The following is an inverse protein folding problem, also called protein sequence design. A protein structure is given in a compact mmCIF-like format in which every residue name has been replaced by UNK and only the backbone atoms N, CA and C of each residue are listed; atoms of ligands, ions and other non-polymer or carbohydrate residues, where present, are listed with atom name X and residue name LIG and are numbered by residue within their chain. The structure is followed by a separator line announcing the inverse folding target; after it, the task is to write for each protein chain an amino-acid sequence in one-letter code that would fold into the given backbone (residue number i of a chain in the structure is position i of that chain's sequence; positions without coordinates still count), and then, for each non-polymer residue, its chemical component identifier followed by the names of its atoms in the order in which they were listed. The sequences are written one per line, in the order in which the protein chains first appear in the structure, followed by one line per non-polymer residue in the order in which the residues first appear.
data_IF_552211315064
#
_entry.id   IF_552211315064
#
_cell.length_a   1.000
_cell.length_b   1.000
_cell.length_c   1.000
_cell.angle_alpha   90.00
_cell.angle_beta   90.00
_cell.angle_gamma   90.00
#
_symmetry.space_group_name_H-M   'P 1'
#
loop_
_entity.id
_entity.type
_entity.pdbx_description
1 polymer ?
#
# COMPACT_ATOMS: atom_id res chain seq x y z
N UNK A 1 70.53 13.08 15.08
CA UNK A 1 70.65 11.88 14.30
C UNK A 1 71.52 11.04 15.13
N UNK A 2 70.87 9.79 15.90
CA UNK A 2 71.71 8.47 15.90
C UNK A 2 70.99 7.67 15.06
N UNK A 3 71.36 6.98 13.89
CA UNK A 3 71.32 6.00 12.98
C UNK A 3 71.73 4.68 13.51
N UNK A 4 71.47 4.17 14.46
CA UNK A 4 71.50 2.96 14.64
C UNK A 4 71.44 1.46 13.88
N UNK A 5 72.40 0.99 12.72
CA UNK A 5 72.12 0.29 12.00
C UNK A 5 72.70 -1.21 12.91
N UNK A 6 71.45 -2.11 12.73
CA UNK A 6 71.25 -3.46 13.15
C UNK A 6 71.10 -3.85 12.13
N UNK A 7 72.09 -5.04 11.60
CA UNK A 7 71.83 -6.27 10.67
C UNK A 7 70.42 -6.55 10.84
N UNK A 8 69.27 -7.51 9.68
CA UNK A 8 68.59 -7.61 9.96
C UNK A 8 67.18 -6.85 9.82
N UNK A 9 66.52 -6.90 8.43
CA UNK A 9 65.09 -6.43 8.00
C UNK A 9 64.54 -5.06 8.38
N UNK A 10 65.00 -4.44 9.32
CA UNK A 10 63.98 -3.75 9.73
C UNK A 10 65.02 -2.12 10.06
N UNK A 11 64.31 -1.67 9.69
CA UNK A 11 64.98 0.10 9.95
C UNK A 11 64.20 1.02 10.43
N UNK A 12 63.82 1.52 11.46
CA UNK A 12 62.99 2.29 11.85
C UNK A 12 63.92 3.62 12.11
N UNK A 13 63.40 5.49 11.81
CA UNK A 13 63.89 6.41 12.14
C UNK A 13 63.16 7.11 12.34
N UNK A 14 63.68 8.03 13.35
CA UNK A 14 62.47 9.07 14.22
C UNK A 14 63.21 10.27 13.71
N UNK A 15 62.07 11.27 13.03
CA UNK A 15 62.39 12.58 12.63
C UNK A 15 61.37 13.27 13.10
N UNK A 16 61.61 14.47 13.89
CA UNK A 16 60.90 15.53 14.44
C UNK A 16 59.38 15.42 14.89
N UNK A 17 58.96 13.93 14.79
CA UNK A 17 57.52 13.27 15.39
C UNK A 17 56.75 12.71 14.25
N UNK A 18 57.59 12.60 13.16
CA UNK A 18 57.58 11.19 12.18
C UNK A 18 58.60 9.80 12.82
N UNK A 19 57.84 8.51 12.62
CA UNK A 19 58.50 7.40 12.61
C UNK A 19 58.73 6.81 11.71
N UNK A 20 59.54 6.66 10.42
CA UNK A 20 59.28 6.16 9.35
C UNK A 20 59.93 4.63 9.54
N UNK A 21 59.70 3.29 9.24
CA UNK A 21 59.96 2.11 9.26
C UNK A 21 60.28 1.49 7.51
N UNK A 22 60.80 1.06 7.45
CA UNK A 22 61.62 0.63 6.44
C UNK A 22 61.60 -0.82 6.74
N UNK A 23 60.94 -1.92 6.58
CA UNK A 23 61.65 -3.16 6.01
C UNK A 23 61.45 -3.82 4.76
N UNK A 24 62.57 -4.81 4.34
CA UNK A 24 63.18 -5.50 3.46
C UNK A 24 63.25 -6.78 3.97
N UNK A 25 62.56 -7.69 3.04
CA UNK A 25 62.36 -9.32 3.23
C UNK A 25 61.29 -9.65 4.56
N UNK A 26 60.67 -8.65 4.83
CA UNK A 26 59.06 -9.30 5.68
C UNK A 26 57.93 -9.92 5.24
N UNK A 27 57.57 -11.03 5.68
CA UNK A 27 56.02 -11.26 5.26
C UNK A 27 54.84 -10.49 5.72
N UNK A 28 55.26 -9.71 6.45
CA UNK A 28 53.88 -8.70 6.78
C UNK A 28 54.73 -7.39 7.85
N UNK A 29 53.64 -6.47 7.84
CA UNK A 29 53.92 -5.28 8.95
C UNK A 29 53.03 -4.66 9.65
N UNK A 30 52.32 -5.46 10.86
CA UNK A 30 51.56 -5.15 11.62
C UNK A 30 51.84 -3.77 12.65
N UNK A 31 50.31 -2.92 12.49
CA UNK A 31 50.48 -1.52 13.48
C UNK A 31 49.82 -1.43 13.95
N UNK A 32 49.90 -2.08 15.40
CA UNK A 32 48.92 -1.43 16.19
C UNK A 32 48.97 -0.83 17.55
N UNK A 33 47.75 -0.06 17.30
CA UNK A 33 47.25 1.29 17.89
C UNK A 33 47.31 0.43 19.27
N UNK A 34 47.25 1.96 20.54
CA UNK A 34 46.37 1.63 21.49
C UNK A 34 44.90 1.75 21.47
N UNK A 35 44.24 1.67 22.45
CA UNK A 35 42.92 1.48 22.76
C UNK A 35 42.59 3.12 22.73
N UNK A 36 41.95 3.65 21.72
CA UNK A 36 41.31 5.06 21.44
C UNK A 36 42.37 5.92 20.49
N UNK A 37 43.29 4.91 20.17
CA UNK A 37 44.55 5.77 18.88
C UNK A 37 43.89 5.15 17.73
N UNK A 38 43.72 6.25 16.78
CA UNK A 38 43.21 5.53 15.30
C UNK A 38 44.94 5.52 14.68
N UNK A 39 45.51 4.89 14.31
CA UNK A 39 46.89 4.40 13.74
C UNK A 39 46.00 4.58 12.04
N UNK A 40 46.81 5.23 11.11
CA UNK A 40 46.35 5.34 9.40
C UNK A 40 47.64 4.63 8.86
N UNK A 41 47.71 3.95 7.56
CA UNK A 41 48.47 3.83 6.57
C UNK A 41 47.69 4.24 5.32
N UNK A 42 48.85 5.47 4.70
CA UNK A 42 48.42 6.13 3.57
C UNK A 42 47.16 6.79 3.55
N UNK A 43 46.66 7.10 4.63
CA UNK A 43 45.87 8.13 4.91
C UNK A 43 44.77 7.05 5.44
N UNK A 44 44.59 5.82 4.92
CA UNK A 44 43.68 5.11 5.69
C UNK A 44 43.36 4.58 6.51
N UNK A 45 42.66 4.54 7.54
CA UNK A 45 42.80 3.69 8.85
C UNK A 45 43.36 2.59 8.96
N UNK A 46 44.27 2.23 10.12
CA UNK A 46 44.61 0.63 9.60
C UNK A 46 43.49 0.00 11.18
N UNK A 47 42.35 -0.49 9.54
CA UNK A 47 41.47 -1.29 10.87
C UNK A 47 42.07 -2.31 11.76
N UNK A 48 41.57 -1.96 13.21
CA UNK A 48 42.18 -2.87 14.06
C UNK A 48 41.26 -3.96 13.68
N UNK A 49 42.70 -5.38 13.10
CA UNK A 49 42.32 -6.50 12.65
C UNK A 49 41.97 -7.34 13.97
N UNK A 50 40.29 -7.47 13.51
CA UNK A 50 39.58 -8.31 14.72
C UNK A 50 38.04 -8.59 14.22
N UNK A 51 37.25 -7.52 13.92
CA UNK A 51 36.43 -7.93 12.93
C UNK A 51 36.68 -8.67 11.45
N UNK A 52 36.80 -9.71 11.53
CA UNK A 52 36.13 -10.56 10.86
C UNK A 52 35.05 -10.86 10.84
N UNK A 53 34.36 -10.32 8.96
CA UNK A 53 33.31 -10.72 8.66
C UNK A 53 32.76 -11.86 9.07
N UNK A 54 31.96 -12.38 10.29
CA UNK A 54 31.51 -13.63 10.72
C UNK A 54 30.51 -13.93 10.14
N UNK A 55 29.51 -12.81 9.91
CA UNK A 55 28.27 -13.17 8.94
C UNK A 55 27.86 -11.99 8.13
N UNK A 56 27.08 -12.34 7.25
CA UNK A 56 26.05 -11.10 6.61
C UNK A 56 25.05 -10.83 6.95
N UNK A 57 24.19 -10.03 7.55
CA UNK A 57 23.09 -9.73 7.92
C UNK A 57 22.37 -8.58 6.56
N UNK A 58 21.94 -9.14 6.16
CA UNK A 58 21.15 -8.01 5.21
C UNK A 58 19.85 -8.02 5.28
N UNK A 59 19.23 -6.99 5.11
CA UNK A 59 17.75 -6.20 5.56
C UNK A 59 16.84 -5.79 4.71
N UNK A 60 15.79 -6.17 4.10
CA UNK A 60 15.24 -5.67 2.84
C UNK A 60 13.43 -5.73 2.87
N UNK A 61 13.48 -4.61 2.97
CA UNK A 61 11.80 -4.11 3.18
C UNK A 61 10.92 -3.25 2.18
N UNK A 62 9.88 -3.38 1.70
CA UNK A 62 9.33 -2.39 1.26
C UNK A 62 9.54 -0.74 1.38
N UNK A 63 9.38 -0.88 3.09
CA UNK A 63 9.28 0.21 3.88
C UNK A 63 10.83 0.21 4.21
N UNK A 64 11.01 1.87 5.21
CA UNK A 64 12.03 1.94 6.05
C UNK A 64 12.04 1.56 7.11
N UNK A 65 13.24 0.47 7.33
CA UNK A 65 13.80 0.09 8.85
C UNK A 65 14.36 0.71 9.60
N UNK A 66 14.26 0.69 10.33
CA UNK A 66 15.16 1.65 11.94
C UNK A 66 15.38 0.05 12.67
N UNK A 67 17.19 0.29 12.85
CA UNK A 67 17.38 -0.70 13.67
C UNK A 67 17.59 0.73 15.56
N UNK A 68 16.84 0.04 16.64
CA UNK A 68 16.88 0.58 17.80
C UNK A 68 17.73 0.03 18.64
N UNK A 69 18.55 0.62 19.66
CA UNK A 69 19.20 -0.07 20.46
C UNK A 69 20.02 1.19 21.28
N UNK A 70 20.93 0.57 22.03
CA UNK A 70 22.45 1.73 22.35
C UNK A 70 23.22 2.18 21.52
N UNK A 71 23.28 3.16 21.42
CA UNK A 71 23.92 4.29 20.12
C UNK A 71 24.89 3.49 19.98
N UNK A 72 25.57 3.17 20.43
CA UNK A 72 27.63 3.01 20.59
C UNK A 72 27.23 1.67 19.71
N UNK A 73 26.66 0.66 20.21
CA UNK A 73 26.61 -0.97 19.44
C UNK A 73 25.91 -1.09 18.51
N UNK A 74 24.77 0.26 18.00
CA UNK A 74 24.30 0.55 17.00
C UNK A 74 24.90 0.71 15.80
N UNK A 75 25.74 2.07 15.79
CA UNK A 75 26.80 2.60 15.01
C UNK A 75 27.92 1.72 14.68
N UNK A 76 28.51 0.96 15.63
CA UNK A 76 29.37 -0.05 15.66
C UNK A 76 29.37 -1.53 14.52
N UNK A 77 27.85 -1.58 14.81
CA UNK A 77 27.13 -2.52 13.58
C UNK A 77 26.70 -2.51 12.48
N UNK A 78 26.26 -1.21 12.23
CA UNK A 78 24.98 -0.82 11.06
C UNK A 78 25.48 0.94 10.62
N UNK A 79 26.58 1.53 11.41
CA UNK A 79 27.09 2.70 10.81
C UNK A 79 26.68 3.73 11.68
N UNK A 80 27.09 4.94 11.46
CA UNK A 80 26.74 6.48 12.26
C UNK A 80 25.19 6.55 11.74
N UNK A 81 24.64 6.14 10.62
CA UNK A 81 22.99 6.06 10.44
C UNK A 81 22.43 4.71 10.25
N UNK A 82 21.51 4.67 11.56
CA UNK A 82 21.11 3.66 11.63
C UNK A 82 19.60 3.13 11.39
N UNK A 83 19.37 4.13 10.22
CA UNK A 83 17.85 3.95 9.56
C UNK A 83 18.23 3.70 7.83
N UNK A 84 17.28 2.78 7.17
CA UNK A 84 17.90 2.50 5.79
C UNK A 84 17.35 3.88 4.83
N UNK A 85 17.72 3.97 4.27
CA UNK A 85 16.55 4.94 3.13
C UNK A 85 15.91 3.97 1.64
N UNK A 86 14.92 4.15 0.90
CA UNK A 86 14.72 4.25 0.18
C UNK A 86 15.42 3.91 -0.75
N UNK A 87 15.48 2.75 -1.95
CA UNK A 87 16.23 2.91 -3.45
C UNK A 87 15.05 2.91 -4.48
N UNK A 88 15.05 4.10 -5.18
CA UNK A 88 14.47 3.89 -6.67
C UNK A 88 14.58 3.30 -7.46
N UNK A 89 13.43 2.51 -8.30
CA UNK A 89 13.86 1.23 -9.20
C UNK A 89 14.90 2.74 -10.23
N UNK A 90 14.24 4.00 -10.70
CA UNK A 90 14.92 4.82 -11.37
C UNK A 90 17.03 5.08 -11.13
N UNK A 91 16.85 4.62 -9.65
CA UNK A 91 18.51 4.79 -9.21
C UNK A 91 19.25 3.86 -8.89
N UNK A 92 18.62 2.66 -9.66
CA UNK A 92 19.44 0.92 -9.77
C UNK A 92 20.15 1.55 -10.73
N UNK A 93 21.84 0.77 -9.98
CA UNK A 93 22.87 0.64 -10.72
C UNK A 93 23.42 -1.27 -11.11
N UNK A 94 23.23 -1.58 -12.44
CA UNK A 94 23.56 -2.94 -12.40
C UNK A 94 25.05 -3.44 -13.11
N UNK A 95 25.84 -2.01 -13.27
CA UNK A 95 27.28 -2.13 -13.77
C UNK A 95 28.19 -3.68 -13.38
N UNK A 96 27.80 -4.03 -11.56
CA UNK A 96 28.08 -4.71 -10.78
C UNK A 96 27.22 -5.97 -10.45
N UNK A 97 28.05 -6.96 -9.67
CA UNK A 97 27.26 -8.20 -9.10
C UNK A 97 26.79 -7.71 -8.20
N UNK A 98 26.87 -6.82 -7.29
CA UNK A 98 26.53 -6.70 -5.88
C UNK A 98 25.06 -5.83 -5.99
N UNK A 99 25.30 -4.75 -7.08
CA UNK A 99 24.37 -3.68 -7.76
C UNK A 99 23.13 -4.32 -8.11
N UNK A 100 23.52 -5.39 -9.00
CA UNK A 100 22.54 -6.24 -9.41
C UNK A 100 21.62 -7.15 -8.73
N UNK A 101 22.22 -7.59 -7.53
CA UNK A 101 21.53 -8.63 -6.72
C UNK A 101 20.33 -7.53 -5.71
N UNK A 102 20.87 -6.18 -5.42
CA UNK A 102 20.12 -4.76 -4.87
C UNK A 102 19.07 -4.80 -6.00
N UNK A 103 19.22 -4.41 -6.75
CA UNK A 103 18.46 -4.02 -8.22
C UNK A 103 17.07 -5.25 -7.94
N UNK A 104 17.51 -6.62 -7.89
CA UNK A 104 16.68 -7.34 -7.48
C UNK A 104 15.75 -7.58 -6.90
N UNK A 105 16.23 -7.27 -5.53
CA UNK A 105 15.41 -6.56 -4.16
C UNK A 105 14.47 -5.89 -4.59
N UNK A 106 15.23 -4.50 -4.97
CA UNK A 106 14.48 -3.09 -5.29
C UNK A 106 12.84 -3.88 -6.33
N UNK A 107 13.31 -4.47 -7.21
CA UNK A 107 12.09 -4.28 -8.35
C UNK A 107 11.25 -5.49 -7.47
N UNK A 108 11.11 -6.63 -6.99
CA UNK A 108 10.78 -7.59 -6.38
C UNK A 108 9.82 -6.28 -5.23
N UNK A 109 10.29 -5.80 -4.69
CA UNK A 109 9.38 -5.02 -3.87
C UNK A 109 8.20 -3.94 -4.30
N UNK A 110 8.90 -3.18 -5.41
CA UNK A 110 8.11 -2.49 -6.29
C UNK A 110 6.83 -3.39 -7.06
N UNK A 111 7.42 -4.57 -7.66
CA UNK A 111 6.42 -5.26 -7.96
C UNK A 111 5.24 -6.11 -7.20
N UNK A 112 5.53 -6.40 -5.04
CA UNK A 112 4.71 -6.65 -4.44
C UNK A 112 3.79 -5.23 -4.22
N UNK A 113 4.10 -4.39 -4.66
CA UNK A 113 3.36 -2.71 -3.95
C UNK A 113 2.43 -2.84 -5.52
N UNK A 114 2.64 -2.94 -6.64
CA UNK A 114 1.80 -3.08 -7.67
C UNK A 114 0.82 -4.55 -7.28
N UNK A 115 1.17 -5.02 -7.70
CA UNK A 115 0.36 -6.11 -6.70
C UNK A 115 -0.84 -6.07 -5.64
N UNK A 116 -0.78 -5.37 -4.69
CA UNK A 116 -1.01 -4.84 -3.61
C UNK A 116 -1.73 -3.77 -4.54
N UNK A 117 -1.62 -2.94 -5.28
CA UNK A 117 -2.91 -1.90 -5.98
C UNK A 117 -3.69 -2.34 -6.91
N UNK A 118 -2.82 -3.81 -7.14
CA UNK A 118 -4.10 -4.71 -8.52
C UNK A 118 -5.07 -5.22 -7.72
N UNK A 119 -4.39 -6.09 -6.39
CA UNK A 119 -5.67 -6.66 -5.62
C UNK A 119 -6.60 -5.65 -4.64
N UNK A 120 -6.07 -4.58 -4.72
CA UNK A 120 -6.81 -3.67 -3.89
C UNK A 120 -7.80 -2.94 -5.02
N UNK A 121 -7.94 -2.89 -6.19
CA UNK A 121 -8.36 -2.58 -7.25
C UNK A 121 -9.22 -3.94 -7.74
N UNK A 122 -9.31 -5.16 -7.46
CA UNK A 122 -9.89 -6.01 -7.64
C UNK A 122 -10.62 -6.32 -6.86
N UNK A 123 -10.79 -6.15 -5.48
CA UNK A 123 -11.71 -5.80 -4.67
C UNK A 123 -12.85 -4.88 -4.61
N UNK A 124 -12.23 -3.78 -5.31
CA UNK A 124 -13.14 -2.71 -5.33
C UNK A 124 -14.07 -3.06 -6.54
N UNK A 125 -13.19 -3.91 -7.30
CA UNK A 125 -14.51 -4.37 -8.89
C UNK A 125 -15.65 -5.08 -8.28
N UNK A 126 -15.39 -5.68 -7.92
CA UNK A 126 -15.54 -7.01 -7.10
C UNK A 126 -17.28 -6.43 -6.36
N UNK A 127 -16.57 -5.43 -5.52
CA UNK A 127 -17.76 -4.82 -4.41
C UNK A 127 -18.76 -3.91 -5.18
N UNK A 128 -18.33 -3.37 -6.78
CA UNK A 128 -19.23 -2.21 -7.34
C UNK A 128 -20.32 -3.70 -8.13
N UNK A 129 -19.61 -4.90 -9.07
CA UNK A 129 -19.96 -5.69 -9.05
C UNK A 129 -21.33 -6.48 -8.47
N UNK A 130 -21.64 -6.60 -7.10
CA UNK A 130 -22.39 -6.77 -6.02
C UNK A 130 -23.22 -5.78 -6.08
N UNK A 131 -22.59 -4.51 -5.92
CA UNK A 131 -23.73 -3.27 -5.82
C UNK A 131 -24.54 -3.14 -6.91
N UNK A 132 -23.59 -3.38 -8.45
CA UNK A 132 -25.11 -3.32 -9.31
C UNK A 132 -25.76 -4.59 -9.37
N UNK A 133 -25.41 -5.80 -8.91
CA UNK A 133 -26.43 -6.76 -8.74
C UNK A 133 -27.51 -6.86 -7.92
N UNK A 134 -27.33 -5.74 -6.68
CA UNK A 134 -28.35 -5.70 -5.91
C UNK A 134 -29.18 -4.48 -6.41
N UNK A 135 -28.42 -3.38 -6.55
CA UNK A 135 -29.17 -2.50 -7.55
C UNK A 135 -30.07 -2.59 -8.77
N UNK A 136 -29.63 -3.31 -9.14
CA UNK A 136 -30.93 -4.10 -10.46
C UNK A 136 -31.97 -4.78 -9.54
N UNK A 137 -31.32 -5.67 -8.85
CA UNK A 137 -32.74 -6.37 -7.81
C UNK A 137 -33.55 -5.45 -7.34
N UNK A 138 -32.96 -4.54 -6.39
CA UNK A 138 -34.05 -3.48 -6.37
C UNK A 138 -34.82 -3.01 -7.19
N UNK A 139 -34.24 -2.24 -8.35
CA UNK A 139 -35.06 -1.45 -9.53
C UNK A 139 -36.04 -2.58 -10.24
N UNK A 140 -35.50 -3.90 -10.02
CA UNK A 140 -36.79 -4.59 -10.65
C UNK A 140 -38.36 -4.73 -9.62
N UNK A 141 -38.19 -5.02 -8.69
CA UNK A 141 -38.96 -4.89 -7.02
C UNK A 141 -39.41 -3.41 -6.52
N UNK A 142 -38.87 -2.41 -7.24
CA UNK A 142 -39.48 -1.09 -7.21
C UNK A 142 -40.62 -1.09 -8.37
N UNK A 143 -40.16 -1.59 -9.59
CA UNK A 143 -41.10 -1.90 -10.55
C UNK A 143 -42.02 -2.34 -10.64
N UNK A 144 -41.59 -3.69 -9.93
CA UNK A 144 -43.67 -4.27 -10.30
C UNK A 144 -44.22 -3.86 -9.16
N UNK A 145 -43.40 -3.55 -7.33
CA UNK A 145 -44.45 -2.56 -6.55
C UNK A 145 -45.00 -1.43 -6.71
N UNK A 146 -44.64 -0.52 -8.03
CA UNK A 146 -44.95 0.60 -8.57
C UNK A 146 -45.98 -0.11 -10.13
N UNK A 147 -45.40 -0.61 -10.54
CA UNK A 147 -46.52 -1.59 -11.75
C UNK A 147 -47.86 -1.86 -10.51
N UNK A 148 -47.77 -2.49 -9.78
CA UNK A 148 -48.99 -2.82 -8.71
C UNK A 148 -49.89 -1.62 -8.08
N UNK A 149 -49.19 -1.07 -7.59
CA UNK A 149 -49.82 0.33 -7.16
C UNK A 149 -50.58 0.91 -8.37
N UNK A 150 -50.08 0.96 -9.39
CA UNK A 150 -50.54 1.79 -10.22
C UNK A 150 -51.94 0.91 -11.25
N UNK A 151 -51.66 0.23 -10.99
CA UNK A 151 -52.75 -0.40 -11.54
C UNK A 151 -53.90 -1.05 -10.63
N UNK A 152 -53.75 -0.78 -9.18
CA UNK A 152 -54.68 -1.10 -8.71
C UNK A 152 -55.45 0.20 -8.40
N UNK A 153 -54.31 1.49 -8.61
CA UNK A 153 -55.23 2.71 -8.73
C UNK A 153 -55.86 2.70 -9.76
N UNK A 154 -55.84 2.77 -11.06
CA UNK A 154 -56.50 2.79 -12.27
C UNK A 154 -57.52 1.89 -12.15
N UNK A 155 -57.62 0.55 -11.44
CA UNK A 155 -58.68 -0.27 -10.91
C UNK A 155 -59.79 0.07 -10.51
N UNK A 156 -59.20 0.70 -9.67
CA UNK A 156 -60.42 1.49 -8.46
C UNK A 156 -60.79 2.81 -8.90
N UNK A 157 -60.17 3.64 -9.71
CA UNK A 157 -60.56 4.80 -10.11
C UNK A 157 -62.01 4.57 -11.44
N UNK A 158 -61.17 3.81 -12.18
CA UNK A 158 -62.45 2.88 -13.43
C UNK A 158 -63.69 2.13 -13.08
N UNK A 159 -63.59 1.56 -11.83
CA UNK A 159 -65.09 1.17 -10.62
C UNK A 159 -65.47 2.11 -9.99
N UNK A 160 -64.84 3.14 -9.96
CA UNK A 160 -65.65 4.31 -9.59
C UNK A 160 -65.92 5.03 -10.48
N UNK A 161 -65.88 5.55 -11.62
CA UNK A 161 -65.74 6.09 -12.78
C UNK A 161 -67.57 5.08 -13.36
N UNK A 162 -67.05 3.81 -13.65
CA UNK A 162 -68.04 3.12 -13.85
C UNK A 162 -69.13 3.14 -12.81
N UNK A 163 -69.50 3.13 -11.38
CA UNK A 163 -69.97 3.21 -10.63
C UNK A 163 -70.69 4.49 -11.11
N UNK A 164 -69.65 5.69 -10.91
CA UNK A 164 -70.70 6.92 -11.17
C UNK A 164 -71.62 7.12 -12.62
N UNK A 165 -71.27 6.40 -13.37
CA UNK A 165 -72.13 6.54 -14.93
C UNK A 165 -73.03 5.70 -14.42
N UNK A 166 -73.33 4.71 -13.83
CA UNK A 166 -74.03 3.57 -13.50
C UNK A 166 -75.32 4.18 -12.66
N UNK A 167 -74.54 4.97 -11.66
CA UNK A 167 -75.68 6.01 -11.13
C UNK A 167 -76.65 7.05 -11.72
N UNK A 168 -76.00 7.75 -12.77
CA UNK A 168 -76.50 8.44 -12.93
C UNK A 168 -77.71 7.98 -14.17
N UNK A 169 -76.92 7.00 -15.14
CA UNK A 169 -78.07 6.39 -15.82
C UNK A 169 -79.71 6.04 -15.15
N UNK A 170 -78.94 5.25 -14.24
CA UNK A 170 -80.08 4.37 -13.33
C UNK A 170 -80.99 5.64 -12.64
N UNK A 171 -80.53 7.12 -12.11
CA UNK A 171 -81.25 8.08 -11.48
C UNK A 171 -81.83 8.93 -12.47
N UNK A 172 -81.24 9.19 -13.73
CA UNK A 172 -82.48 9.43 -14.87
C UNK A 172 -83.44 8.26 -15.27
N UNK A 173 -83.34 6.85 -14.86
CA UNK A 173 -84.24 5.76 -15.64
C UNK A 173 -85.20 5.60 -14.31
N UNK A 174 -84.76 5.81 -12.91
CA UNK A 174 -85.44 6.07 -11.62
C UNK A 174 -86.22 7.50 -11.70
N UNK A 175 -85.65 8.33 -12.23
CA UNK A 175 -86.83 9.62 -12.19
C UNK A 175 -87.41 9.45 -13.02
N UNK A 176 -87.85 8.50 -14.57
CA UNK A 176 -88.50 8.78 -15.79
C UNK A 176 -89.45 7.69 -14.67
N UNK A 177 -89.61 6.76 -14.02
CA UNK A 177 -90.30 5.76 -13.75
C UNK A 177 -91.15 6.33 -12.65
N UNK A 178 -90.50 6.86 -11.54
CA UNK A 178 -90.89 7.63 -10.48
C UNK A 178 -92.13 8.84 -11.34
N UNK A 179 -91.96 9.80 -12.16
CA UNK A 179 -92.53 10.44 -13.03
C UNK A 179 -93.85 9.46 -13.33
N UNK A 180 -93.66 8.29 -13.89
CA UNK A 180 -94.55 7.64 -14.49
C UNK A 180 -95.89 7.22 -13.31
N UNK A 181 -94.98 6.55 -12.45
CA UNK A 181 -96.20 6.44 -11.69
C UNK A 181 -97.15 7.27 -11.18
N UNK A 182 -97.30 8.65 -10.69
CA UNK A 182 -98.66 9.38 -10.51
C UNK A 182 -99.09 9.30 -11.42
N UNK A 183 -98.74 9.50 -12.75
CA UNK A 183 -99.91 9.22 -13.64
C UNK A 183 -100.59 7.69 -14.05
N UNK A 184 -99.95 6.58 -13.50
CA UNK A 184 -100.93 5.29 -13.66
C UNK A 184 -101.54 4.88 -12.48
N UNK A 185 -101.39 6.03 -11.15
CA UNK A 185 -102.04 6.11 -10.05
C UNK A 185 -103.70 6.81 -10.55
N UNK A 186 -103.80 8.13 -11.06
CA UNK A 186 -104.41 9.14 -10.85
C UNK A 186 -105.53 8.55 -12.54
N UNK A 187 -104.78 7.14 -13.04
CA UNK A 187 -106.17 6.57 -14.03
C UNK A 187 -106.93 5.09 -13.75
N UNK A 188 -106.41 5.30 -11.87
CA UNK A 188 -107.04 4.30 -11.08
C UNK A 188 -108.02 4.34 -10.22
N UNK A 189 -108.19 5.37 -10.08
CA UNK A 189 -108.95 6.85 -9.44
C UNK A 189 -110.02 7.29 -10.09
#
# INVERSE_FOLDING_TARGET
YRVTRIADGFQAKNDSGSVSITATDVDSIALVGGAGNTSTLDGTAAVATGRTKLATIELTSSDKIAVTGDAGTVADVFGATAASTLSSVKDLDITDADGSQDAIAVIDAAIAGIDAQRADLGAVQNRMNFTISNLSNIQSNVSDARSRIQDVDFASETAQLTKQQILSQTSSAMLAQANQIPQTALSLL
#
